data_IF_237218238039
#
_entry.id   IF_237218238039
#
_cell.length_a   1.000
_cell.length_b   1.000
_cell.length_c   1.000
_cell.angle_alpha   90.00
_cell.angle_beta   90.00
_cell.angle_gamma   90.00
#
_symmetry.space_group_name_H-M   'P 1'
#
loop_
_entity.id
_entity.type
_entity.pdbx_description
1 polymer ?
#
# COMPACT_ATOMS: atom_id res chain seq x y z
N UNK A 1 9.47 -11.05 12.71
CA UNK A 1 8.14 -10.03 12.49
C UNK A 1 6.86 -10.48 13.75
N UNK A 2 7.16 -9.47 14.50
CA UNK A 2 5.99 -9.27 15.98
C UNK A 2 5.09 -8.92 14.86
N UNK A 3 3.53 -9.71 15.06
CA UNK A 3 2.68 -9.67 14.94
C UNK A 3 1.32 -9.29 15.99
N UNK A 4 0.83 -8.43 15.78
CA UNK A 4 -0.53 -7.61 17.03
C UNK A 4 -2.02 -7.74 15.73
N UNK A 5 -3.02 -8.09 16.32
CA UNK A 5 -4.17 -7.97 16.35
C UNK A 5 -5.17 -7.46 16.89
N UNK A 6 -6.28 -6.42 16.32
CA UNK A 6 -7.36 -5.74 16.51
C UNK A 6 -8.31 -5.77 15.79
N UNK A 7 -9.41 -6.12 16.88
CA UNK A 7 -10.84 -5.78 15.94
C UNK A 7 -11.19 -4.60 16.00
N UNK A 8 -11.45 -3.84 14.67
CA UNK A 8 -12.43 -2.89 14.70
C UNK A 8 -13.75 -2.87 14.59
N UNK A 9 -14.49 -2.56 15.97
CA UNK A 9 -15.50 -2.94 16.40
C UNK A 9 -16.70 -2.46 15.47
N UNK A 10 -16.68 -1.47 14.54
CA UNK A 10 -17.89 -1.64 13.56
C UNK A 10 -16.74 -0.47 12.42
N UNK A 11 -17.76 -0.70 10.95
CA UNK A 11 -16.65 0.23 9.84
C UNK A 11 -16.89 1.51 10.12
N UNK A 12 -16.27 2.20 10.72
CA UNK A 12 -16.47 3.52 11.24
C UNK A 12 -15.13 4.49 10.41
N UNK A 13 -14.81 3.47 9.34
CA UNK A 13 -14.05 4.41 8.65
C UNK A 13 -12.32 4.12 8.42
N UNK A 14 -11.62 4.42 7.92
CA UNK A 14 -9.96 4.03 7.64
C UNK A 14 -9.56 4.51 8.33
N UNK A 15 -9.36 6.13 8.53
CA UNK A 15 -9.33 6.96 9.54
C UNK A 15 -9.16 6.35 11.34
N UNK A 16 -10.16 5.27 11.93
CA UNK A 16 -10.11 4.61 12.59
C UNK A 16 -9.42 3.93 13.07
N UNK A 17 -8.70 3.23 12.53
CA UNK A 17 -7.32 2.38 12.40
C UNK A 17 -6.60 3.29 13.25
N UNK A 18 -6.20 4.09 12.94
CA UNK A 18 -4.70 4.75 13.75
C UNK A 18 -5.22 4.88 15.08
N UNK A 19 -6.37 5.57 15.68
CA UNK A 19 -6.87 5.30 16.84
C UNK A 19 -6.95 4.33 17.63
N UNK A 20 -7.43 3.19 16.84
CA UNK A 20 -7.29 1.66 17.54
C UNK A 20 -6.01 1.19 17.92
N UNK A 21 -4.87 1.77 16.62
CA UNK A 21 -3.82 0.83 16.61
C UNK A 21 -2.63 1.81 17.43
N UNK A 22 -3.11 2.80 18.15
CA UNK A 22 -2.17 4.15 18.97
C UNK A 22 -1.46 3.16 19.60
N UNK A 23 -1.69 2.37 20.63
CA UNK A 23 -0.88 1.58 21.45
C UNK A 23 0.51 1.45 20.80
N UNK A 24 0.41 0.32 19.39
CA UNK A 24 1.00 0.02 18.60
C UNK A 24 1.87 1.20 17.51
N UNK A 25 1.45 1.90 17.05
CA UNK A 25 2.35 3.11 16.77
C UNK A 25 3.10 3.41 17.70
N UNK A 26 2.41 3.96 19.10
CA UNK A 26 3.56 4.85 19.62
C UNK A 26 3.68 6.18 19.19
N UNK A 27 4.71 6.43 19.30
CA UNK A 27 5.71 8.31 18.98
C UNK A 27 6.49 7.44 17.73
N UNK A 28 6.10 6.74 16.99
CA UNK A 28 6.87 6.25 15.68
C UNK A 28 5.93 6.76 14.69
N UNK A 29 6.85 7.00 13.41
CA UNK A 29 5.89 6.85 11.92
C UNK A 29 5.45 4.91 11.71
N UNK A 30 4.34 5.14 10.82
CA UNK A 30 4.01 4.70 10.01
C UNK A 30 3.37 4.05 8.81
N UNK A 31 3.23 3.18 8.47
CA UNK A 31 2.95 2.73 7.27
C UNK A 31 1.24 1.82 7.69
N UNK A 32 0.01 2.44 6.58
CA UNK A 32 -0.98 1.45 6.05
C UNK A 32 -0.78 1.07 5.35
N UNK A 33 -1.58 -0.15 5.09
CA UNK A 33 -1.68 -1.26 3.70
C UNK A 33 -2.97 -1.92 3.58
N UNK A 34 -3.37 -1.11 2.64
CA UNK A 34 -5.18 -2.43 2.65
C UNK A 34 -5.17 -3.35 2.11
N UNK A 35 -5.28 -4.68 2.63
CA UNK A 35 -5.44 -5.91 2.19
C UNK A 35 -5.75 -6.64 1.16
N UNK A 36 -6.88 -5.73 0.53
CA UNK A 36 -7.39 -6.05 -1.01
C UNK A 36 -6.98 -5.33 -1.72
N UNK A 37 -5.48 -4.74 -1.76
CA UNK A 37 -4.73 -3.89 -2.75
C UNK A 37 -3.45 -4.86 -3.14
N UNK A 38 -3.31 -5.13 -4.71
CA UNK A 38 -2.11 -5.47 -4.88
C UNK A 38 -1.33 -4.55 -5.66
N UNK A 39 -0.57 -4.04 -5.27
CA UNK A 39 0.92 -3.28 -6.60
C UNK A 39 2.00 -4.05 -7.57
N UNK A 40 2.09 -4.01 -8.23
CA UNK A 40 3.18 -4.88 -9.10
C UNK A 40 3.60 -3.68 -9.57
N UNK A 41 5.40 -3.91 -10.24
CA UNK A 41 6.10 -2.97 -10.76
C UNK A 41 7.14 -2.98 -10.39
N UNK A 42 7.94 -2.48 -11.24
CA UNK A 42 9.69 -2.48 -11.05
C UNK A 42 9.98 -0.91 -10.52
N UNK A 43 10.71 -1.15 -9.12
CA UNK A 43 11.20 0.03 -8.68
C UNK A 43 10.40 0.41 -7.53
N UNK A 44 9.13 -0.69 -7.38
CA UNK A 44 8.32 -0.10 -6.03
C UNK A 44 9.05 0.06 -4.93
N UNK A 45 10.15 -0.78 -4.67
CA UNK A 45 11.16 -0.60 -3.39
C UNK A 45 12.00 1.11 -2.99
N UNK A 46 12.08 1.61 -4.49
CA UNK A 46 12.75 2.98 -4.20
C UNK A 46 11.53 4.03 -3.90
N UNK A 47 9.87 4.00 -4.37
CA UNK A 47 9.23 4.55 -3.68
C UNK A 47 8.95 5.00 -2.48
N UNK A 48 8.71 3.11 -1.94
CA UNK A 48 8.51 2.86 -0.71
C UNK A 48 10.07 3.56 0.41
N UNK A 49 11.20 3.46 -0.60
CA UNK A 49 12.02 4.27 0.59
C UNK A 49 11.74 5.64 0.49
N UNK A 50 11.40 6.45 -0.11
CA UNK A 50 11.48 7.84 -0.24
C UNK A 50 9.77 8.10 0.61
N UNK A 51 9.29 7.04 0.96
CA UNK A 51 8.28 7.58 1.32
C UNK A 51 8.60 7.23 3.18
N UNK A 52 9.28 6.21 3.25
CA UNK A 52 9.72 6.31 4.94
C UNK A 52 10.74 7.52 5.38
N UNK A 53 11.53 7.96 4.45
CA UNK A 53 11.90 8.88 4.72
C UNK A 53 11.34 10.38 4.69
N UNK A 54 10.19 10.30 4.42
CA UNK A 54 9.29 11.49 4.11
C UNK A 54 8.58 11.44 5.54
N UNK A 55 8.33 10.18 5.80
CA UNK A 55 7.46 10.27 7.39
C UNK A 55 8.68 10.28 8.52
N UNK A 56 9.61 9.67 8.04
CA UNK A 56 10.94 10.29 9.45
C UNK A 56 11.32 11.91 9.62
N UNK A 57 10.49 12.52 8.41
CA UNK A 57 11.26 14.17 8.29
C UNK A 57 9.62 14.61 8.50
N UNK A 58 8.55 13.99 9.36
CA UNK A 58 7.94 14.72 9.67
C UNK A 58 6.48 15.16 8.02
N UNK A 59 6.25 13.95 7.44
CA UNK A 59 5.32 14.23 6.29
C UNK A 59 4.92 12.96 5.91
N UNK A 60 3.38 13.56 5.46
CA UNK A 60 2.91 12.16 5.24
C UNK A 60 3.03 11.59 3.48
N UNK A 61 3.24 10.42 2.86
CA UNK A 61 3.46 10.24 1.59
C UNK A 61 1.83 9.30 1.28
N UNK A 62 1.23 9.56 0.12
CA UNK A 62 0.34 8.36 -0.32
C UNK A 62 0.84 8.37 -1.87
N UNK A 63 0.21 7.43 -2.97
CA UNK A 63 0.47 6.76 -4.04
C UNK A 63 -0.92 7.40 -5.15
N UNK A 64 -0.40 7.86 -5.95
CA UNK A 64 -1.42 8.57 -7.07
C UNK A 64 -1.62 7.16 -8.31
N UNK A 65 -2.87 7.22 -8.54
CA UNK A 65 -2.89 6.19 -9.54
C UNK A 65 -3.45 6.41 -10.82
N UNK A 66 -3.50 6.27 -12.33
CA UNK A 66 -4.35 6.59 -13.05
C UNK A 66 -5.76 5.61 -13.33
N UNK A 67 -7.14 6.11 -12.88
CA UNK A 67 -8.02 5.35 -13.09
C UNK A 67 -9.07 5.79 -14.01
N UNK A 68 -9.87 4.90 -14.89
CA UNK A 68 -11.21 5.24 -15.80
C UNK A 68 -12.15 5.48 -14.97
N UNK A 69 -12.54 5.09 -13.48
CA UNK A 69 -13.86 5.09 -12.63
C UNK A 69 -12.77 6.31 -11.74
N UNK A 70 -12.95 7.58 -11.75
CA UNK A 70 -12.06 8.31 -10.28
C UNK A 70 -13.56 8.54 -9.44
N UNK A 71 -14.69 8.21 -9.14
CA UNK A 71 -15.76 8.40 -8.33
C UNK A 71 -15.56 7.40 -7.55
N UNK A 72 -14.89 6.37 -7.69
CA UNK A 72 -15.16 5.48 -6.80
C UNK A 72 -14.03 5.46 -5.82
N UNK A 73 -12.77 6.40 -5.96
CA UNK A 73 -11.81 6.33 -4.88
C UNK A 73 -11.86 7.68 -4.26
N UNK A 74 -11.29 8.03 -3.38
CA UNK A 74 -10.61 9.17 -3.07
C UNK A 74 -9.33 9.74 -4.10
N UNK A 75 -9.32 11.20 -4.62
CA UNK A 75 -8.92 12.13 -5.84
C UNK A 75 -8.11 12.78 -5.65
N UNK A 76 -6.94 12.74 -6.13
CA UNK A 76 -6.17 13.80 -5.96
C UNK A 76 -6.27 14.85 -7.05
N UNK A 77 -6.19 15.91 -7.02
CA UNK A 77 -6.01 16.92 -7.95
C UNK A 77 -4.93 17.76 -7.93
N UNK A 78 -4.38 18.09 -9.37
CA UNK A 78 -3.05 18.92 -9.28
C UNK A 78 -2.86 20.29 -10.26
N UNK A 79 -2.65 21.15 -10.22
CA UNK A 79 -2.31 22.33 -10.58
C UNK A 79 -1.28 21.98 -11.96
N UNK A 80 -1.33 23.21 -12.66
CA UNK A 80 -0.54 22.94 -14.52
C UNK A 80 1.28 22.28 -14.00
N UNK A 81 1.36 22.88 -12.75
CA UNK A 81 2.93 22.52 -12.46
C UNK A 81 3.15 21.32 -11.82
N UNK A 82 2.05 20.09 -11.57
CA UNK A 82 2.12 19.03 -10.81
C UNK A 82 2.23 18.82 -9.42
N UNK A 83 1.46 20.56 -8.80
CA UNK A 83 1.45 20.70 -7.24
C UNK A 83 -0.10 19.91 -6.99
N UNK A 84 -0.63 19.27 -5.37
CA UNK A 84 -1.07 18.87 -4.94
C UNK A 84 -1.98 19.77 -4.58
N UNK A 85 -3.27 20.38 -4.94
CA UNK A 85 -4.07 21.46 -5.00
C UNK A 85 -5.52 21.08 -4.02
N UNK A 86 -5.72 19.37 -4.28
CA UNK A 86 -7.12 18.78 -3.33
C UNK A 86 -7.14 17.70 -3.14
N UNK A 87 -7.57 17.01 -2.58
CA UNK A 87 -8.22 16.01 -2.03
C UNK A 87 -9.61 15.61 -1.71
N UNK A 88 -10.27 14.66 -2.60
CA UNK A 88 -11.72 14.67 -2.39
C UNK A 88 -11.86 13.29 -2.27
N UNK A 89 -12.61 12.19 -1.32
CA UNK A 89 -13.42 11.29 -1.16
C UNK A 89 -14.42 10.83 -2.26
N UNK A 90 -14.09 10.46 -3.16
CA UNK A 90 -15.50 9.60 -4.01
C UNK A 90 -16.61 10.64 -4.65
N UNK A 91 -15.73 11.71 -5.53
CA UNK A 91 -16.58 12.99 -5.70
C UNK A 91 -17.42 12.61 -7.29
N UNK A 92 -17.89 13.19 -7.02
CA UNK A 92 -19.52 12.59 -7.66
C UNK A 92 -18.86 13.70 -9.21
N UNK A 93 -18.10 14.74 -9.42
CA UNK A 93 -17.99 15.25 -10.67
C UNK A 93 -16.19 15.36 -10.38
N UNK A 94 -15.14 13.87 -10.19
CA UNK A 94 -14.22 13.98 -10.33
C UNK A 94 -13.21 15.29 -11.33
N UNK A 95 -12.02 15.72 -10.33
CA UNK A 95 -11.14 16.84 -11.04
C UNK A 95 -9.90 16.62 -11.84
N UNK A 96 -9.62 14.86 -11.43
CA UNK A 96 -8.69 13.87 -12.09
C UNK A 96 -9.00 12.80 -12.12
N UNK A 97 -8.21 12.17 -12.62
CA UNK A 97 -8.05 10.54 -12.77
C UNK A 97 -7.21 9.88 -11.89
N UNK A 98 -6.69 10.58 -11.10
CA UNK A 98 -5.38 10.08 -10.40
C UNK A 98 -5.92 9.79 -8.68
N UNK A 99 -6.30 8.52 -8.45
CA UNK A 99 -6.70 8.09 -7.62
C UNK A 99 -6.27 8.11 -6.58
N UNK A 100 -6.26 7.99 -5.20
CA UNK A 100 -5.22 7.52 -3.82
C UNK A 100 -5.58 5.91 -3.75
N UNK A 101 -3.79 5.10 -3.56
CA UNK A 101 -4.21 4.12 -3.82
C UNK A 101 -4.18 3.49 -2.28
N UNK A 102 -4.77 2.18 -1.53
CA UNK A 102 -4.48 2.02 -0.60
C UNK A 102 -3.14 1.79 0.62
N UNK A 103 -2.19 2.35 -0.13
CA UNK A 103 -1.02 2.55 0.62
C UNK A 103 -0.43 3.87 1.02
N UNK A 104 -0.44 3.87 2.05
CA UNK A 104 -0.04 5.13 3.27
C UNK A 104 1.51 5.48 3.95
N UNK A 105 2.04 6.36 3.97
CA UNK A 105 2.98 6.13 5.07
C UNK A 105 2.86 7.63 5.65
N UNK A 106 2.90 8.12 7.15
CA UNK A 106 2.46 8.70 8.29
C UNK A 106 3.59 8.93 8.87
N UNK A 107 4.03 10.06 9.56
CA UNK A 107 4.66 10.79 10.68
C UNK A 107 4.14 10.20 12.10
N UNK A 108 4.71 10.71 12.65
CA UNK A 108 4.16 10.25 14.21
C UNK A 108 3.04 11.01 14.75
N UNK A 109 2.26 11.96 13.93
CA UNK A 109 1.41 13.27 14.48
C UNK A 109 0.26 12.30 13.76
N UNK A 110 0.09 11.51 13.32
CA UNK A 110 -1.03 10.20 12.49
C UNK A 110 -2.26 10.22 13.60
N UNK A 111 -1.75 9.44 14.54
CA UNK A 111 -2.74 9.37 15.84
C UNK A 111 -3.78 10.60 16.29
N UNK A 112 -2.89 11.67 16.65
CA UNK A 112 -3.49 12.81 16.80
C UNK A 112 -4.14 13.26 15.75
N UNK A 113 -3.68 13.33 14.24
CA UNK A 113 -4.74 13.82 13.85
C UNK A 113 -5.77 13.07 12.99
N UNK A 114 -5.95 11.89 13.14
CA UNK A 114 -6.87 10.98 13.17
C UNK A 114 -7.87 11.34 14.37
N UNK A 115 -7.43 11.12 15.47
CA UNK A 115 -8.44 11.89 16.28
C UNK A 115 -9.11 13.05 16.14
N UNK A 116 -8.74 13.69 15.23
CA UNK A 116 -9.88 14.85 15.23
C UNK A 116 -10.42 15.07 13.42
N UNK A 117 -10.47 13.72 13.05
CA UNK A 117 -10.98 13.65 11.98
C UNK A 117 -12.56 13.39 12.11
N UNK A 118 -13.89 14.19 11.66
CA UNK A 118 -15.13 13.91 11.50
C UNK A 118 -16.04 13.06 11.15
N UNK A 119 -16.98 12.26 11.15
CA UNK A 119 -17.79 11.53 10.08
C UNK A 119 -18.20 12.22 9.32
N UNK A 120 -17.91 11.63 8.04
CA UNK A 120 -18.16 12.15 6.44
C UNK A 120 -19.71 12.29 6.28
N UNK A 121 -20.28 12.95 5.13
CA UNK A 121 -21.58 13.04 4.94
C UNK A 121 -22.11 10.93 5.12
N UNK A 122 -21.48 10.40 5.07
CA UNK A 122 -21.29 8.96 4.47
C UNK A 122 -21.08 8.19 5.79
N UNK A 123 -21.13 9.38 7.24
CA UNK A 123 -21.09 9.05 8.50
C UNK A 123 -19.37 7.91 8.51
N UNK A 124 -18.69 7.54 7.94
CA UNK A 124 -17.35 7.08 8.18
C UNK A 124 -16.30 8.52 8.29
N UNK A 125 -15.17 7.84 8.95
CA UNK A 125 -14.06 8.58 9.72
C UNK A 125 -13.17 8.27 7.95
N UNK A 126 -12.91 9.48 7.06
CA UNK A 126 -12.39 9.20 5.71
C UNK A 126 -11.01 8.97 5.88
N UNK A 127 -9.71 8.40 5.25
CA UNK A 127 -8.73 8.97 5.46
C UNK A 127 -8.71 9.65 4.38
N UNK A 128 -9.15 10.08 3.33
CA UNK A 128 -9.15 11.01 2.37
C UNK A 128 -9.16 12.39 3.35
N UNK A 129 -10.09 12.84 4.38
CA UNK A 129 -10.18 13.74 5.25
C UNK A 129 -8.83 13.86 6.25
N UNK A 130 -8.39 13.09 6.74
CA UNK A 130 -6.85 12.46 7.08
C UNK A 130 -5.80 13.50 6.42
N UNK A 131 -5.55 12.62 5.08
CA UNK A 131 -4.90 13.76 3.81
C UNK A 131 -4.98 14.85 3.92
N UNK A 132 -6.15 15.40 3.85
CA UNK A 132 -6.98 17.07 3.61
C UNK A 132 -5.69 17.56 5.22
N UNK A 133 -5.74 17.40 5.92
CA UNK A 133 -4.90 17.57 7.37
C UNK A 133 -3.47 17.97 6.41
N UNK A 134 -2.97 16.92 6.28
CA UNK A 134 -1.58 16.84 5.77
C UNK A 134 -1.43 18.11 4.51
N UNK A 135 -2.13 17.53 3.83
CA UNK A 135 -2.68 18.97 2.93
C UNK A 135 -2.25 20.11 3.00
N UNK A 136 -3.30 20.80 3.97
CA UNK A 136 -3.39 21.50 4.33
C UNK A 136 -2.11 22.27 5.16
N UNK A 137 -1.82 21.66 5.86
CA UNK A 137 -0.33 21.69 7.11
C UNK A 137 1.23 22.03 5.74
N UNK A 138 0.64 21.68 4.38
CA UNK A 138 2.16 21.46 3.13
C UNK A 138 3.16 20.14 3.34
N UNK A 139 2.56 19.19 4.31
CA UNK A 139 2.92 17.94 4.37
C UNK A 139 2.53 17.06 3.86
N UNK A 140 2.03 17.13 3.15
CA UNK A 140 1.53 16.15 2.17
C UNK A 140 2.22 15.83 0.83
N UNK A 141 3.20 14.44 0.50
CA UNK A 141 3.61 14.27 -0.53
C UNK A 141 2.55 13.11 -1.40
N UNK A 142 2.68 13.11 -2.13
CA UNK A 142 2.15 12.59 -3.77
C UNK A 142 3.18 11.99 -4.53
N UNK A 143 3.17 10.45 -4.76
CA UNK A 143 4.14 10.22 -5.61
C UNK A 143 3.13 9.14 -6.93
N UNK A 144 3.13 9.43 -7.47
CA UNK A 144 2.58 8.94 -8.85
C UNK A 144 3.17 7.41 -9.39
N UNK A 145 2.36 6.68 -8.98
CA UNK A 145 2.73 5.09 -10.01
C UNK A 145 2.34 5.56 -11.85
N UNK A 146 3.23 5.88 -12.28
CA UNK A 146 3.25 5.15 -13.80
C UNK A 146 3.34 4.34 -14.63
N UNK A 147 3.73 4.49 -16.14
CA UNK A 147 3.79 3.30 -16.66
C UNK A 147 4.62 2.23 -16.15
N UNK A 148 4.06 1.24 -16.32
CA UNK A 148 5.14 -0.48 -15.35
C UNK A 148 4.47 -0.31 -14.83
N UNK A 149 3.39 -0.06 -13.41
CA UNK A 149 2.95 -0.11 -12.46
C UNK A 149 1.49 -0.71 -12.79
N UNK A 150 1.00 -1.98 -12.34
CA UNK A 150 0.09 -2.06 -11.89
C UNK A 150 -0.44 -2.16 -10.04
N UNK A 151 -2.18 -1.00 -10.15
CA UNK A 151 -2.60 -0.99 -8.85
C UNK A 151 -4.01 -1.99 -9.08
N UNK A 152 -3.88 -2.66 -8.24
CA UNK A 152 -5.44 -3.44 -8.39
C UNK A 152 -6.15 -3.41 -7.23
N UNK A 153 -7.42 -3.11 -7.22
CA UNK A 153 -8.50 -3.09 -5.98
C UNK A 153 -9.47 -4.40 -6.16
N UNK A 154 -9.38 -5.18 -5.08
CA UNK A 154 -9.93 -6.51 -4.84
C UNK A 154 -11.19 -6.36 -4.06
N UNK A 155 -11.69 -5.40 -3.80
CA UNK A 155 -13.06 -5.40 -2.94
C UNK A 155 -14.33 -5.41 -3.93
N UNK A 156 -14.52 -6.42 -5.31
CA UNK A 156 -15.72 -6.89 -5.65
C UNK A 156 -15.23 -8.11 -6.45
N UNK A 157 -16.29 -8.91 -6.69
CA UNK A 157 -15.48 -10.53 -7.04
C UNK A 157 -15.52 -10.08 -8.85
N UNK A 158 -15.74 -9.11 -9.28
CA UNK A 158 -14.96 -9.15 -10.30
C UNK A 158 -13.74 -8.52 -10.27
N UNK A 159 -13.41 -7.65 -9.82
CA UNK A 159 -11.76 -6.95 -9.49
C UNK A 159 -10.97 -8.12 -8.87
N UNK A 160 -11.60 -8.83 -8.34
CA UNK A 160 -10.61 -10.09 -7.88
C UNK A 160 -10.43 -11.20 -8.70
N UNK A 161 -11.25 -11.88 -9.34
CA UNK A 161 -10.81 -12.68 -10.38
C UNK A 161 -9.62 -11.75 -11.54
N UNK A 162 -9.78 -10.67 -12.09
CA UNK A 162 -9.37 -9.49 -12.90
C UNK A 162 -7.74 -9.69 -12.07
N UNK A 163 -7.71 -9.91 -10.68
CA UNK A 163 -6.43 -9.50 -9.90
C UNK A 163 -5.58 -10.79 -10.23
N UNK A 164 -6.57 -12.42 -10.10
CA UNK A 164 -5.86 -13.85 -10.37
C UNK A 164 -5.53 -13.69 -11.35
N UNK A 165 -6.39 -13.49 -12.47
CA UNK A 165 -5.73 -13.51 -13.81
C UNK A 165 -4.66 -13.07 -14.17
N UNK A 166 -4.58 -11.71 -14.06
CA UNK A 166 -2.77 -10.70 -13.64
C UNK A 166 -2.14 -11.49 -13.14
N UNK A 167 -2.29 -11.73 -12.01
CA UNK A 167 -1.05 -12.36 -11.30
C UNK A 167 -0.77 -13.54 -12.01
N UNK A 168 -1.62 -14.34 -12.57
CA UNK A 168 -1.23 -15.68 -13.66
C UNK A 168 -0.66 -15.29 -14.63
N UNK A 169 -0.89 -14.43 -15.02
CA UNK A 169 -0.34 -14.19 -16.16
C UNK A 169 0.74 -13.73 -16.21
N UNK A 170 1.17 -12.55 -15.64
CA UNK A 170 2.65 -12.34 -15.09
C UNK A 170 3.52 -13.38 -14.38
N UNK A 171 3.25 -14.28 -13.52
CA UNK A 171 3.99 -15.35 -13.26
C UNK A 171 4.36 -16.36 -14.02
N UNK A 172 3.38 -16.82 -14.92
CA UNK A 172 3.19 -17.45 -16.07
C UNK A 172 4.92 -16.75 -17.03
N UNK A 173 4.62 -15.61 -17.38
CA UNK A 173 5.50 -15.01 -18.19
C UNK A 173 6.64 -15.22 -18.10
N UNK A 174 6.89 -14.58 -16.48
CA UNK A 174 8.33 -14.24 -15.86
C UNK A 174 8.84 -15.54 -15.33
N UNK A 175 7.80 -16.55 -15.15
CA UNK A 175 8.77 -17.67 -14.56
C UNK A 175 9.09 -17.16 -12.98
N UNK A 176 8.86 -16.36 -12.44
CA UNK A 176 8.70 -15.84 -10.95
C UNK A 176 7.62 -15.38 -10.36
N UNK A 177 7.59 -15.60 -8.71
CA UNK A 177 6.48 -15.30 -7.98
C UNK A 177 6.05 -13.52 -7.93
N UNK A 178 5.19 -13.33 -8.03
CA UNK A 178 4.84 -11.81 -7.69
C UNK A 178 5.21 -11.59 -6.17
N UNK A 179 5.01 -12.09 -5.58
CA UNK A 179 4.98 -11.99 -3.76
C UNK A 179 5.37 -13.51 -3.59
N UNK A 180 6.52 -13.29 -2.81
CA UNK A 180 7.67 -14.40 -2.36
C UNK A 180 7.93 -13.69 -0.71
N UNK A 181 7.12 -13.80 0.41
CA UNK A 181 7.80 -13.04 1.65
C UNK A 181 8.98 -13.40 2.18
N UNK A 182 9.17 -14.90 1.97
CA UNK A 182 11.18 -15.61 2.35
C UNK A 182 11.85 -15.07 1.56
N UNK A 183 11.49 -14.98 -0.33
CA UNK A 183 12.30 -14.96 -1.11
C UNK A 183 12.69 -13.36 -0.60
N UNK A 184 11.63 -12.48 -0.67
CA UNK A 184 12.31 -10.72 0.33
C UNK A 184 13.01 -10.85 1.59
N UNK A 185 12.94 -11.95 2.46
CA UNK A 185 13.25 -11.61 3.56
C UNK A 185 15.33 -12.26 3.48
N UNK A 186 15.03 -13.10 2.35
CA UNK A 186 16.27 -13.46 2.21
C UNK A 186 17.35 -12.46 1.51
N UNK A 187 16.79 -12.00 0.41
CA UNK A 187 17.22 -10.65 -0.25
C UNK A 187 17.83 -9.52 0.39
N UNK A 188 16.70 -9.06 1.44
CA UNK A 188 17.07 -8.56 2.41
C UNK A 188 17.92 -8.71 3.47
N UNK A 189 19.04 -9.93 3.49
CA UNK A 189 19.49 -10.88 4.57
C UNK A 189 19.16 -10.63 6.37
N UNK A 190 17.47 -10.91 6.27
CA UNK A 190 16.52 -10.99 7.55
C UNK A 190 16.74 -12.58 7.89
N UNK A 191 16.85 -13.29 6.69
CA UNK A 191 16.81 -14.55 6.83
C UNK A 191 18.10 -15.19 5.88
N UNK A 192 18.83 -16.08 6.92
CA UNK A 192 19.63 -17.20 5.96
C UNK A 192 19.35 -18.21 4.84
N UNK A 193 20.56 -18.65 4.22
CA UNK A 193 19.68 -19.45 3.45
C UNK A 193 19.46 -20.89 3.59
N UNK A 194 19.65 -21.44 5.12
CA UNK A 194 19.23 -22.27 5.74
C UNK A 194 18.54 -21.97 5.89
N UNK A 195 17.96 -21.08 6.64
CA UNK A 195 16.41 -20.87 6.97
C UNK A 195 15.28 -20.56 5.90
N UNK A 196 15.74 -19.93 4.42
CA UNK A 196 15.48 -20.18 3.58
C UNK A 196 14.81 -21.59 2.64
N UNK A 197 15.96 -22.42 3.16
CA UNK A 197 15.60 -23.89 2.23
C UNK A 197 14.88 -24.75 3.20
N UNK A 198 14.75 -24.11 4.40
CA UNK A 198 14.02 -25.09 5.64
C UNK A 198 12.66 -24.42 5.15
N UNK A 199 12.10 -23.14 4.98
CA UNK A 199 10.87 -22.55 4.30
C UNK A 199 10.20 -23.70 3.02
N UNK A 200 11.25 -23.43 2.09
CA UNK A 200 10.79 -24.26 0.77
C UNK A 200 10.59 -25.84 1.18
N UNK A 201 11.07 -26.56 1.91
CA UNK A 201 11.06 -27.79 1.83
C UNK A 201 9.75 -27.94 3.09
N UNK A 202 9.20 -26.82 3.67
CA UNK A 202 7.90 -26.84 4.44
C UNK A 202 6.84 -26.90 3.22
N UNK A 203 6.89 -26.05 2.26
CA UNK A 203 5.84 -25.68 1.06
C UNK A 203 6.49 -27.40 0.19
N UNK A 204 7.08 -28.38 0.28
CA UNK A 204 7.14 -29.10 -0.66
C UNK A 204 7.45 -29.46 -1.97
N UNK A 205 6.67 -30.06 -2.80
CA UNK A 205 6.91 -30.00 -4.29
C UNK A 205 5.90 -29.25 -4.89
N UNK A 206 5.33 -27.96 -3.47
CA UNK A 206 4.95 -27.32 -4.62
C UNK A 206 5.22 -25.88 -5.48
N UNK A 207 4.85 -25.00 -6.65
CA UNK A 207 5.37 -24.31 -7.94
C UNK A 207 6.14 -23.18 -6.89
N UNK A 208 5.36 -22.70 -5.21
CA UNK A 208 6.47 -22.12 -4.17
C UNK A 208 7.26 -22.29 -3.52
N UNK A 209 7.37 -23.86 -3.35
CA UNK A 209 8.38 -24.44 -2.47
C UNK A 209 10.21 -24.43 -3.85
N UNK A 210 9.01 -24.86 -4.62
CA UNK A 210 10.21 -24.58 -5.86
C UNK A 210 11.01 -23.62 -6.19
N UNK A 211 10.09 -22.69 -6.81
CA UNK A 211 10.50 -21.24 -6.52
C UNK A 211 11.52 -21.04 -5.62
N UNK A 212 11.09 -20.74 -4.26
CA UNK A 212 12.12 -20.67 -3.40
C UNK A 212 13.47 -21.44 -3.11
N UNK A 213 13.58 -22.80 -3.49
CA UNK A 213 14.76 -23.35 -3.87
C UNK A 213 15.52 -23.13 -4.80
N UNK A 214 14.92 -22.48 -5.99
CA UNK A 214 15.47 -21.78 -7.28
C UNK A 214 16.54 -20.35 -6.74
N UNK A 215 15.69 -19.81 -5.78
CA UNK A 215 16.32 -18.49 -5.26
C UNK A 215 17.44 -18.54 -4.10
N UNK A 216 17.38 -19.55 -3.41
CA UNK A 216 18.30 -20.22 -2.73
C UNK A 216 19.50 -20.63 -3.25
N UNK A 217 19.09 -21.24 -4.79
CA UNK A 217 20.31 -21.75 -5.65
C UNK A 217 20.83 -20.53 -6.36
N UNK A 218 20.28 -19.20 -6.68
CA UNK A 218 20.65 -18.44 -6.90
C UNK A 218 20.69 -18.42 -8.58
N UNK A 219 19.40 -19.06 -8.95
CA UNK A 219 18.60 -19.50 -10.07
C UNK A 219 18.11 -18.38 -11.09
N UNK A 220 17.65 -17.55 -9.87
CA UNK A 220 16.56 -16.16 -10.27
C UNK A 220 17.51 -15.09 -9.84
N UNK A 221 17.30 -14.38 -10.83
CA UNK A 221 18.33 -12.57 -10.50
C UNK A 221 17.67 -11.81 -11.14
N UNK A 222 17.17 -10.32 -10.67
CA UNK A 222 16.56 -9.59 -11.24
C UNK A 222 16.51 -8.23 -10.70
#
# INVERSE_FOLDING_TARGET
VNLSYKVQPSPDGLAQAFTLGEEFIGDEPCAMVLGDNIFYGAGLGDHLKKAVEAAQNGQATVFGYYVNDPERFGIVEFDDNWHVISVEEKPKQPKSNYAITGLYFYDKRVVELAKQVKPSARGELEITDLNRMYLEDGTLNVQLLGRGYAWLDTGTMDTLVEAAEFVQVIEQRQGIMISAPEEIAYRHGWITREELLKSADTYGKSPYGEHLHRVADGKIRY
#
